data_IF_794140845670
#
_entry.id   IF_794140845670
#
_cell.length_a   1.000
_cell.length_b   1.000
_cell.length_c   1.000
_cell.angle_alpha   90.00
_cell.angle_beta   90.00
_cell.angle_gamma   90.00
#
_symmetry.space_group_name_H-M   'P 1'
#
loop_
_entity.id
_entity.type
_entity.pdbx_description
1 polymer ?
#
# COMPACT_ATOMS: atom_id res chain seq x y z
N UNK A 1 8.29 20.61 40.96
CA UNK A 1 7.32 20.22 41.08
C UNK A 1 7.09 19.79 39.34
N UNK A 2 7.25 18.98 39.22
CA UNK A 2 7.68 18.07 37.48
C UNK A 2 5.67 18.61 37.12
N UNK A 3 5.77 19.56 36.05
CA UNK A 3 4.62 20.03 35.39
C UNK A 3 4.54 18.44 34.24
N UNK A 4 4.06 17.50 35.00
CA UNK A 4 3.17 16.52 33.61
C UNK A 4 2.00 16.89 33.59
N UNK A 5 2.10 17.61 32.56
CA UNK A 5 1.15 18.07 31.56
C UNK A 5 -0.01 16.79 31.35
N UNK A 6 -1.37 17.03 31.86
CA UNK A 6 -2.11 15.49 32.01
C UNK A 6 -2.61 15.35 30.80
N UNK A 7 -1.81 14.09 30.07
CA UNK A 7 -2.86 13.44 28.93
C UNK A 7 -4.16 13.60 29.34
N UNK A 8 -5.11 14.71 29.11
CA UNK A 8 -6.03 14.82 29.23
C UNK A 8 -7.37 13.64 28.96
N UNK A 9 -8.15 13.06 29.91
CA UNK A 9 -9.03 11.97 29.53
C UNK A 9 -10.06 12.41 28.63
N UNK A 10 -9.59 13.13 27.74
CA UNK A 10 -10.92 13.31 26.48
C UNK A 10 -10.20 12.07 25.41
N UNK A 11 -9.98 11.50 25.63
CA UNK A 11 -8.76 10.16 24.32
C UNK A 11 -9.62 8.99 24.72
N UNK A 12 -10.70 8.90 25.14
CA UNK A 12 -11.34 7.53 25.67
C UNK A 12 -12.55 7.56 24.43
N UNK A 13 -12.62 8.51 23.48
CA UNK A 13 -13.65 8.71 22.80
C UNK A 13 -13.65 7.52 21.45
N UNK A 14 -14.42 6.34 21.64
CA UNK A 14 -14.08 5.52 20.90
C UNK A 14 -15.15 5.51 19.11
N UNK A 15 -15.59 7.08 18.77
CA UNK A 15 -16.23 7.61 18.12
C UNK A 15 -15.58 8.85 17.01
N UNK A 16 -15.66 8.59 15.40
CA UNK A 16 -15.06 9.94 14.88
C UNK A 16 -15.21 10.77 15.13
N UNK A 17 -13.90 11.88 15.20
CA UNK A 17 -13.51 12.92 15.91
C UNK A 17 -13.53 13.73 14.83
N UNK A 18 -13.47 15.00 14.67
CA UNK A 18 -12.55 15.94 13.71
C UNK A 18 -11.73 17.05 14.50
N UNK A 19 -10.18 16.74 14.00
CA UNK A 19 -9.40 17.34 15.29
C UNK A 19 -8.20 17.40 14.52
N UNK A 20 -7.59 18.30 14.21
CA UNK A 20 -6.57 18.73 13.76
C UNK A 20 -4.70 18.61 14.32
N UNK A 21 -5.46 17.97 15.74
CA UNK A 21 -3.80 18.29 16.02
C UNK A 21 -3.95 16.60 16.61
N UNK A 22 -3.85 15.86 16.23
CA UNK A 22 -3.82 14.43 16.40
C UNK A 22 -2.53 13.81 15.71
N UNK A 23 -1.35 13.41 16.42
CA UNK A 23 0.45 13.00 15.45
C UNK A 23 -0.36 11.19 15.28
N UNK A 24 0.11 11.24 14.08
CA UNK A 24 -0.74 10.04 13.32
C UNK A 24 0.52 8.89 13.70
N UNK A 25 1.77 9.03 13.58
CA UNK A 25 2.84 8.27 13.42
C UNK A 25 4.44 8.81 14.68
N UNK A 26 4.32 10.17 14.84
CA UNK A 26 4.83 10.47 16.06
C UNK A 26 4.81 11.45 17.04
N UNK A 27 5.13 11.65 18.01
CA UNK A 27 4.40 13.21 18.51
C UNK A 27 5.02 14.05 17.99
N UNK A 28 6.27 14.04 16.98
CA UNK A 28 7.29 15.19 16.97
C UNK A 28 6.61 15.41 14.73
N UNK A 29 5.92 14.55 14.60
CA UNK A 29 4.71 15.31 13.60
C UNK A 29 3.77 15.62 13.82
N UNK A 30 3.66 16.30 15.19
CA UNK A 30 2.09 16.64 15.76
C UNK A 30 1.59 18.50 14.57
N UNK A 31 0.72 18.21 13.88
CA UNK A 31 0.49 19.49 13.15
C UNK A 31 -0.08 20.38 13.64
N UNK A 32 0.55 21.71 13.71
CA UNK A 32 0.43 22.85 14.67
C UNK A 32 -0.37 23.88 13.99
N UNK A 33 -0.26 23.74 12.66
CA UNK A 33 -1.13 24.59 11.28
C UNK A 33 -2.35 23.67 10.20
N UNK A 34 -3.17 24.19 10.16
CA UNK A 34 -4.01 23.60 9.00
C UNK A 34 -3.65 22.84 7.76
N UNK A 35 -2.01 23.75 7.63
CA UNK A 35 -1.57 23.29 5.86
C UNK A 35 -0.52 22.24 6.31
N UNK A 36 0.19 21.81 7.64
CA UNK A 36 0.39 20.58 8.15
C UNK A 36 -0.58 19.50 7.86
N UNK A 37 -1.60 19.68 8.45
CA UNK A 37 -2.90 19.03 8.47
C UNK A 37 -3.14 18.35 7.26
N UNK A 38 -3.40 19.32 6.63
CA UNK A 38 -3.84 18.75 5.00
C UNK A 38 -2.66 18.19 3.87
N UNK A 39 -1.48 18.45 4.32
CA UNK A 39 -0.25 17.71 4.18
C UNK A 39 0.06 16.61 4.09
N UNK A 40 -0.47 15.93 5.29
CA UNK A 40 -0.68 14.93 6.14
C UNK A 40 -2.03 13.38 5.60
N UNK A 41 -3.07 14.46 4.97
CA UNK A 41 -4.13 14.12 4.60
C UNK A 41 -3.14 13.54 2.98
N UNK A 42 -2.95 14.56 2.17
CA UNK A 42 -2.74 14.19 0.81
C UNK A 42 -1.29 13.17 0.74
N UNK A 43 -0.43 13.21 1.74
CA UNK A 43 0.42 11.59 1.84
C UNK A 43 -0.41 10.74 2.32
N UNK A 44 -1.37 10.85 3.13
CA UNK A 44 -2.28 9.36 3.50
C UNK A 44 -3.07 9.06 1.99
N UNK A 45 -3.59 9.92 1.27
CA UNK A 45 -3.74 9.86 -0.21
C UNK A 45 -2.82 8.66 -1.05
N UNK A 46 -1.83 9.61 -1.13
CA UNK A 46 -0.92 9.16 -1.70
C UNK A 46 -0.01 7.78 -1.27
N UNK A 47 -0.11 7.31 0.02
CA UNK A 47 0.49 6.18 0.37
C UNK A 47 -0.81 4.93 0.23
N UNK A 48 -1.41 5.12 0.63
CA UNK A 48 -2.91 4.57 0.28
C UNK A 48 -3.11 3.97 -1.19
N UNK A 49 -3.03 5.35 -2.64
CA UNK A 49 -3.06 4.82 -3.55
C UNK A 49 -1.65 3.99 -4.26
N UNK A 50 -0.71 3.93 -3.39
CA UNK A 50 0.66 3.58 -3.45
C UNK A 50 0.63 2.13 -2.70
N UNK A 51 0.19 1.58 -1.56
CA UNK A 51 -0.12 0.26 -1.03
C UNK A 51 -1.40 -0.03 -2.46
N UNK A 52 -2.30 0.37 -2.88
CA UNK A 52 -3.06 -0.71 -3.98
C UNK A 52 -2.32 -0.77 -4.98
N UNK A 53 -1.13 -0.04 -5.47
CA UNK A 53 -0.60 -0.04 -6.80
C UNK A 53 0.22 -1.08 -6.53
N UNK A 54 1.23 -1.53 -5.26
CA UNK A 54 1.51 -2.86 -4.71
C UNK A 54 1.10 -3.92 -4.77
N UNK A 55 -0.11 -4.07 -3.87
CA UNK A 55 -1.45 -5.16 -4.40
C UNK A 55 -1.69 -5.54 -5.76
N UNK A 56 -1.67 -4.63 -6.55
CA UNK A 56 -2.17 -4.96 -7.78
C UNK A 56 -0.64 -5.30 -8.65
N UNK A 57 0.27 -5.16 -8.64
CA UNK A 57 1.71 -5.71 -8.99
C UNK A 57 2.08 -6.64 -8.55
N UNK A 58 1.05 -7.18 -7.50
CA UNK A 58 1.47 -8.53 -6.93
C UNK A 58 0.58 -8.99 -7.19
N UNK A 59 -0.47 -9.60 -7.40
CA UNK A 59 -1.54 -9.79 -7.85
C UNK A 59 -0.93 -10.13 -9.39
N UNK A 60 -1.03 -9.44 -10.07
CA UNK A 60 -0.17 -9.75 -11.56
C UNK A 60 1.61 -9.93 -11.90
N UNK A 61 2.39 -10.67 -10.72
CA UNK A 61 3.28 -10.49 -10.55
C UNK A 61 4.18 -11.67 -11.69
N UNK A 62 2.87 -12.81 -11.72
CA UNK A 62 3.34 -14.17 -12.49
C UNK A 62 2.78 -13.47 -13.79
N UNK A 63 1.92 -12.78 -14.15
CA UNK A 63 1.58 -12.42 -15.62
C UNK A 63 2.88 -11.13 -16.05
N UNK A 64 3.15 -10.65 -14.90
CA UNK A 64 4.24 -9.62 -15.82
C UNK A 64 5.73 -10.03 -16.28
N UNK A 65 5.91 -11.20 -14.98
CA UNK A 65 7.12 -11.66 -15.38
C UNK A 65 7.18 -12.65 -16.40
N UNK A 66 6.40 -13.16 -17.11
CA UNK A 66 5.93 -14.10 -18.40
C UNK A 66 6.26 -12.92 -19.33
N UNK A 67 5.84 -11.92 -19.23
CA UNK A 67 5.55 -10.77 -20.44
C UNK A 67 7.44 -10.20 -20.57
N UNK A 68 7.41 -10.07 -19.08
CA UNK A 68 9.06 -9.55 -18.98
C UNK A 68 10.03 -9.69 -19.53
N UNK A 69 10.01 -11.63 -19.09
CA UNK A 69 10.55 -12.91 -20.10
C UNK A 69 10.73 -12.31 -21.49
N UNK A 70 9.34 -12.48 -22.07
CA UNK A 70 8.88 -12.45 -23.41
C UNK A 70 9.85 -11.53 -23.88
N UNK A 71 10.01 -10.19 -23.83
CA UNK A 71 10.77 -9.06 -23.79
C UNK A 71 12.41 -9.74 -24.25
N UNK A 72 12.84 -10.02 -22.90
CA UNK A 72 14.62 -10.68 -23.28
C UNK A 72 15.12 -12.18 -23.74
N UNK A 73 13.74 -12.66 -24.04
CA UNK A 73 13.91 -13.71 -24.87
C UNK A 73 13.39 -14.20 -25.94
N UNK A 74 13.04 -12.71 -26.86
CA UNK A 74 12.42 -12.76 -28.28
C UNK A 74 12.91 -14.07 -29.23
N UNK A 75 13.51 -15.15 -29.30
CA UNK A 75 14.08 -15.91 -30.07
C UNK A 75 14.06 -17.03 -30.08
N UNK A 76 13.20 -17.62 -28.45
CA UNK A 76 12.84 -18.75 -28.48
C UNK A 76 11.08 -19.09 -27.65
N UNK A 77 10.82 -19.52 -28.82
CA UNK A 77 9.72 -20.30 -28.56
C UNK A 77 9.75 -21.59 -29.15
N UNK A 78 9.76 -22.27 -28.61
CA UNK A 78 9.16 -23.45 -29.00
C UNK A 78 8.19 -23.79 -28.33
N UNK A 79 6.92 -24.17 -29.32
CA UNK A 79 5.80 -24.48 -28.93
C UNK A 79 5.52 -26.13 -28.81
N UNK A 80 4.78 -26.41 -27.71
CA UNK A 80 4.66 -27.84 -27.34
C UNK A 80 5.91 -28.47 -26.71
N UNK A 81 5.72 -28.96 -25.48
CA UNK A 81 5.86 -30.11 -24.57
C UNK A 81 4.88 -30.06 -23.28
N UNK A 82 4.13 -30.68 -23.68
CA UNK A 82 3.36 -31.72 -22.57
C UNK A 82 3.96 -32.38 -21.77
N UNK A 83 4.82 -33.03 -21.55
CA UNK A 83 5.01 -33.83 -20.39
C UNK A 83 5.93 -33.94 -19.36
N UNK A 84 5.25 -34.19 -18.07
CA UNK A 84 6.02 -34.20 -16.92
C UNK A 84 6.88 -32.70 -16.67
N UNK A 85 6.52 -31.37 -16.32
CA UNK A 85 7.04 -30.04 -16.03
C UNK A 85 8.25 -30.79 -14.73
N UNK A 86 9.50 -30.85 -15.07
CA UNK A 86 10.26 -30.43 -13.77
C UNK A 86 9.52 -29.78 -12.62
N UNK A 87 8.79 -30.07 -12.14
CA UNK A 87 8.52 -30.04 -10.42
C UNK A 87 9.67 -29.53 -9.79
N UNK A 88 10.32 -28.08 -9.38
CA UNK A 88 11.12 -27.99 -8.45
C UNK A 88 12.47 -27.26 -9.36
N UNK A 89 12.50 -26.42 -10.20
CA UNK A 89 13.14 -24.91 -9.48
C UNK A 89 12.77 -24.40 -8.18
N UNK A 90 12.63 -24.41 -7.22
CA UNK A 90 13.13 -23.22 -6.37
C UNK A 90 14.24 -22.37 -6.83
N UNK A 91 13.35 -21.34 -7.47
CA UNK A 91 14.35 -19.91 -7.82
C UNK A 91 14.19 -19.00 -6.55
N UNK A 92 15.18 -19.51 -5.56
CA UNK A 92 15.35 -18.76 -4.73
C UNK A 92 14.76 -17.35 -4.86
N UNK A 93 15.30 -16.87 -5.87
CA UNK A 93 15.54 -15.70 -6.14
C UNK A 93 13.66 -15.10 -6.62
N UNK A 94 13.04 -15.67 -6.80
CA UNK A 94 11.50 -15.57 -7.07
C UNK A 94 10.71 -15.34 -5.56
N UNK A 95 11.06 -16.76 -4.62
CA UNK A 95 10.66 -16.95 -3.69
C UNK A 95 10.81 -15.60 -3.02
N UNK A 96 12.36 -15.22 -2.93
CA UNK A 96 13.04 -14.13 -1.75
C UNK A 96 12.64 -12.82 -2.77
N UNK A 97 12.39 -12.53 -3.83
CA UNK A 97 11.74 -11.41 -4.01
C UNK A 97 10.12 -10.85 -4.58
N UNK A 98 9.30 -12.09 -3.67
CA UNK A 98 8.09 -12.42 -3.61
C UNK A 98 7.93 -12.31 -2.04
N UNK A 99 8.97 -12.86 -0.94
CA UNK A 99 8.65 -12.55 0.30
C UNK A 99 8.56 -10.98 0.47
N UNK A 100 9.72 -10.79 -0.07
CA UNK A 100 10.51 -9.46 -0.14
C UNK A 100 9.42 -8.03 -0.26
N UNK A 101 8.61 -8.60 -1.36
CA UNK A 101 7.28 -7.73 -1.65
C UNK A 101 5.87 -7.29 -0.43
N UNK A 102 5.71 -8.81 -0.02
CA UNK A 102 4.95 -8.98 1.16
C UNK A 102 5.38 -8.34 2.24
N UNK A 103 6.16 -8.32 2.45
CA UNK A 103 6.95 -7.23 3.65
C UNK A 103 6.76 -5.57 3.56
N UNK A 104 7.44 -5.35 2.40
CA UNK A 104 6.68 -4.00 1.99
C UNK A 104 5.54 -3.71 1.98
N UNK A 105 4.77 -5.11 1.59
CA UNK A 105 2.89 -4.47 1.53
C UNK A 105 2.69 -4.67 3.25
N UNK A 106 3.07 -5.34 3.72
CA UNK A 106 2.34 -5.66 4.92
C UNK A 106 2.86 -4.31 6.01
N UNK A 107 4.08 -3.90 6.01
CA UNK A 107 5.05 -2.54 6.31
C UNK A 107 3.84 -1.54 6.23
N UNK A 108 3.44 -1.45 4.87
CA UNK A 108 2.70 -0.26 4.62
C UNK A 108 1.34 -0.03 4.84
N UNK A 109 0.52 -1.64 5.36
CA UNK A 109 -0.70 -1.78 5.15
C UNK A 109 -0.64 -1.42 6.94
N UNK A 110 0.56 -1.92 8.01
CA UNK A 110 0.36 -1.40 8.96
C UNK A 110 0.11 -0.41 9.36
N UNK A 111 1.13 0.59 8.85
CA UNK A 111 1.53 1.66 8.97
C UNK A 111 -0.42 2.93 8.60
N UNK A 112 -0.77 2.30 7.43
CA UNK A 112 -1.90 2.55 7.13
C UNK A 112 -3.25 2.13 8.31
N UNK A 113 -2.67 1.26 8.66
CA UNK A 113 -3.72 0.72 9.51
C UNK A 113 -3.49 1.69 11.53
N UNK A 114 -2.17 2.07 11.82
CA UNK A 114 -1.89 3.04 12.62
C UNK A 114 -2.72 4.09 12.36
N UNK A 115 -2.49 4.41 11.06
CA UNK A 115 -3.60 5.78 10.94
C UNK A 115 -4.86 5.89 10.78
N UNK A 116 -5.58 4.87 10.51
CA UNK A 116 -7.07 4.63 10.58
C UNK A 116 -7.63 4.57 12.37
N UNK A 117 -6.48 3.78 13.01
CA UNK A 117 -6.84 3.75 14.56
C UNK A 117 -7.09 4.88 14.99
N UNK A 118 -6.39 5.94 14.61
CA UNK A 118 -6.48 7.45 15.26
C UNK A 118 -7.68 8.01 15.34
N UNK A 119 -8.97 7.51 14.79
CA UNK A 119 -9.97 8.14 15.17
C UNK A 119 -10.75 9.47 14.51
N UNK A 120 -9.60 9.46 14.08
CA UNK A 120 -9.89 11.12 13.23
C UNK A 120 -10.29 10.92 11.61
N UNK A 121 -11.32 11.38 10.89
CA UNK A 121 -12.75 11.77 9.96
C UNK A 121 -11.65 12.15 8.68
N UNK A 122 -10.37 12.73 8.96
CA UNK A 122 -10.15 13.55 7.67
C UNK A 122 -9.10 12.77 7.16
N UNK A 123 -8.08 11.24 8.01
CA UNK A 123 -7.00 10.57 8.21
C UNK A 123 -8.03 9.34 7.22
N UNK A 124 -9.41 8.85 7.80
CA UNK A 124 -9.69 7.65 7.69
C UNK A 124 -10.41 8.41 6.22
N UNK A 125 -11.21 9.38 6.33
CA UNK A 125 -11.70 9.39 4.64
C UNK A 125 -10.32 9.47 3.34
N UNK A 126 -8.94 10.23 3.83
CA UNK A 126 -7.71 10.19 3.24
C UNK A 126 -7.50 8.88 2.69
N UNK A 127 -7.88 8.04 3.55
CA UNK A 127 -7.31 7.17 3.40
C UNK A 127 -8.05 5.49 2.61
N UNK A 128 -9.71 6.13 2.58
CA UNK A 128 -10.55 5.57 1.27
C UNK A 128 -10.48 6.48 0.44
N UNK A 129 -9.88 7.61 0.32
CA UNK A 129 -9.91 8.17 -1.08
C UNK A 129 -8.92 8.10 -2.11
N UNK A 130 -7.75 7.29 -0.85
CA UNK A 130 -6.82 6.71 -1.85
C UNK A 130 -6.11 5.15 -1.88
N UNK A 131 -7.35 4.67 -1.45
CA UNK A 131 -7.87 3.53 -1.81
C UNK A 131 -8.75 3.16 -3.31
N UNK A 132 -9.48 4.43 -3.06
CA UNK A 132 -10.40 4.34 -4.15
C UNK A 132 -10.21 4.99 -5.32
N UNK A 133 -8.94 5.84 -5.51
CA UNK A 133 -8.43 6.39 -6.75
C UNK A 133 -7.55 5.55 -7.02
N UNK A 134 -6.43 4.66 -5.95
CA UNK A 134 -5.80 3.58 -6.57
C UNK A 134 -6.22 2.49 -7.42
N UNK A 135 -7.73 2.06 -6.85
CA UNK A 135 -8.51 1.09 -7.73
C UNK A 135 -8.68 1.15 -9.07
N UNK A 136 -8.70 2.73 -9.47
CA UNK A 136 -9.45 3.71 -10.40
C UNK A 136 -8.29 3.62 -11.57
N UNK A 137 -6.39 3.90 -11.08
CA UNK A 137 -6.07 3.97 -11.80
C UNK A 137 -4.99 2.44 -12.15
N UNK A 138 -5.72 1.31 -11.27
CA UNK A 138 -4.73 0.60 -11.26
C UNK A 138 -5.78 -0.92 -12.24
N UNK A 139 -7.60 -0.36 -12.13
CA UNK A 139 -8.05 -1.06 -12.47
C UNK A 139 -8.13 -1.03 -14.36
N UNK A 140 -7.46 0.05 -14.58
CA UNK A 140 -7.22 0.30 -16.16
C UNK A 140 -6.52 -0.52 -16.64
N UNK A 141 -4.95 -0.84 -15.71
CA UNK A 141 -4.07 -1.29 -16.58
C UNK A 141 -4.56 -3.21 -16.71
N UNK A 142 -5.14 -3.51 -15.66
CA UNK A 142 -5.84 -4.84 -16.24
C UNK A 142 -6.45 -4.90 -17.18
N UNK A 143 -7.74 -3.99 -17.41
CA UNK A 143 -7.93 -4.24 -19.03
C UNK A 143 -7.68 -3.99 -20.01
N UNK A 144 -6.09 -3.09 -20.25
CA UNK A 144 -5.94 -2.71 -21.25
C UNK A 144 -4.79 -3.86 -21.42
N UNK A 145 -4.04 -4.61 -20.93
CA UNK A 145 -3.59 -6.04 -20.53
C UNK A 145 -4.31 -7.25 -21.48
N UNK A 146 -5.68 -7.01 -21.57
CA UNK A 146 -6.66 -8.08 -22.33
C UNK A 146 -6.73 -7.94 -23.91
N UNK A 147 -6.24 -6.72 -23.90
CA UNK A 147 -6.76 -6.38 -25.27
C UNK A 147 -5.87 -6.39 -26.56
N UNK A 148 -4.55 -7.08 -26.15
CA UNK A 148 -3.71 -7.29 -27.32
C UNK A 148 -3.23 -8.55 -27.50
#
# INVERSE_FOLDING_TARGET
MSSTTMMGMDDMRMTFFFSSTTPPFSTNWTPNTTGQYAGTCIFLIAFAAVFRALLAVRVNFSLLMTAVDMHRNRGVYEPYQNEKAPQHSWRAKDAILTGFMDLVLAAVAYLLMIAVMTMNVGYFLSVLAGVFVGSVMFGRFIANAAAH
#
